data_IF_888990231419
#
_entry.id   IF_888990231419
#
_cell.length_a   1.000
_cell.length_b   1.000
_cell.length_c   1.000
_cell.angle_alpha   90.00
_cell.angle_beta   90.00
_cell.angle_gamma   90.00
#
_symmetry.space_group_name_H-M   'P 1'
#
loop_
_entity.id
_entity.type
_entity.pdbx_description
1 polymer ?
#
# COMPACT_ATOMS: atom_id res chain seq x y z
N UNK A 1 3.31 -3.98 -17.73
CA UNK A 1 4.14 -3.27 -16.48
C UNK A 1 4.67 -2.12 -16.67
N UNK A 2 4.15 -1.19 -16.00
CA UNK A 2 4.78 0.46 -15.92
C UNK A 2 5.89 0.13 -15.12
N UNK A 3 6.94 0.92 -15.53
CA UNK A 3 8.62 0.57 -14.66
C UNK A 3 8.43 1.90 -14.21
N UNK A 4 9.36 2.14 -13.12
CA UNK A 4 9.71 3.45 -12.68
C UNK A 4 10.62 4.18 -13.82
N UNK A 5 11.35 3.30 -15.00
CA UNK A 5 12.25 4.01 -15.77
C UNK A 5 11.43 4.72 -16.85
N UNK A 6 10.33 3.58 -17.04
CA UNK A 6 9.26 4.41 -18.09
C UNK A 6 8.64 5.82 -17.54
N UNK A 7 8.27 5.46 -16.57
CA UNK A 7 7.53 7.07 -16.06
C UNK A 7 8.93 8.13 -15.46
N UNK A 8 10.43 7.93 -15.76
CA UNK A 8 11.25 8.92 -15.48
C UNK A 8 11.27 9.42 -17.06
N UNK A 9 10.91 8.39 -18.26
CA UNK A 9 11.12 9.17 -19.57
C UNK A 9 10.27 9.85 -19.80
N UNK A 10 8.91 9.35 -19.67
CA UNK A 10 7.28 10.45 -19.85
C UNK A 10 7.84 11.47 -18.99
N UNK A 11 8.29 11.56 -18.05
CA UNK A 11 8.61 12.79 -17.12
C UNK A 11 9.15 13.91 -18.25
N UNK A 12 10.76 13.52 -18.44
CA UNK A 12 11.67 14.07 -19.09
C UNK A 12 11.06 14.60 -20.64
N UNK A 13 10.34 13.64 -21.41
CA UNK A 13 9.80 13.59 -22.67
C UNK A 13 8.20 15.14 -22.78
N UNK A 14 8.01 14.82 -21.43
CA UNK A 14 6.77 16.17 -21.33
C UNK A 14 7.68 17.30 -20.72
N UNK A 15 8.77 17.39 -20.23
CA UNK A 15 9.29 19.29 -19.89
C UNK A 15 9.68 19.08 -20.81
N UNK A 16 10.60 18.36 -21.76
CA UNK A 16 11.17 18.98 -23.02
C UNK A 16 10.26 19.24 -24.07
N UNK A 17 9.02 18.70 -23.81
CA UNK A 17 7.88 19.91 -24.99
C UNK A 17 7.17 21.10 -24.77
N UNK A 18 6.99 21.36 -23.04
CA UNK A 18 6.63 22.77 -22.63
C UNK A 18 8.01 23.55 -22.73
N UNK A 19 8.97 22.96 -22.66
CA UNK A 19 10.21 23.95 -22.89
C UNK A 19 10.17 24.43 -24.07
N UNK A 20 10.06 23.48 -25.15
CA UNK A 20 10.11 23.85 -26.75
C UNK A 20 8.93 24.94 -27.10
N UNK A 21 8.14 24.99 -26.17
CA UNK A 21 6.63 25.72 -26.79
C UNK A 21 7.21 27.49 -26.21
N UNK A 22 7.56 28.22 -25.44
CA UNK A 22 8.54 29.50 -25.49
C UNK A 22 8.86 29.73 -26.59
N UNK A 23 9.68 29.12 -26.86
CA UNK A 23 10.66 29.41 -28.42
C UNK A 23 9.89 29.54 -29.27
N UNK A 24 8.72 28.64 -29.77
CA UNK A 24 7.54 29.35 -30.64
C UNK A 24 6.43 30.66 -30.74
N UNK A 25 6.69 31.32 -29.42
CA UNK A 25 6.17 32.64 -29.44
C UNK A 25 7.48 33.40 -29.33
N UNK A 26 8.72 33.52 -29.76
CA UNK A 26 9.80 34.67 -30.11
C UNK A 26 9.90 34.63 -31.54
N UNK A 27 9.80 34.11 -32.47
CA UNK A 27 10.03 33.98 -34.07
C UNK A 27 9.08 34.22 -34.49
N UNK A 28 7.73 34.84 -34.23
CA UNK A 28 6.07 34.08 -34.99
C UNK A 28 5.71 35.13 -35.13
N UNK A 29 5.30 35.32 -36.33
CA UNK A 29 4.52 36.02 -37.40
C UNK A 29 2.61 36.21 -37.04
N UNK A 30 2.94 35.27 -35.55
CA UNK A 30 1.37 34.86 -35.08
C UNK A 30 0.37 36.09 -34.76
N UNK A 31 -0.50 36.38 -35.37
CA UNK A 31 -1.92 37.22 -35.14
C UNK A 31 -2.78 36.50 -34.61
N UNK A 32 -2.94 35.86 -33.48
CA UNK A 32 -3.72 35.14 -32.99
C UNK A 32 -5.49 35.98 -32.69
N UNK A 33 -6.46 35.19 -32.60
CA UNK A 33 -7.78 35.89 -32.38
C UNK A 33 -7.58 36.25 -30.58
N UNK A 34 -8.80 37.04 -30.33
CA UNK A 34 -8.90 36.70 -28.85
C UNK A 34 -9.17 35.75 -28.35
N UNK A 35 -10.63 34.92 -29.47
CA UNK A 35 -10.60 33.37 -28.72
C UNK A 35 -9.76 32.76 -28.45
N UNK A 36 -8.42 32.89 -29.50
CA UNK A 36 -6.99 31.70 -29.30
C UNK A 36 -6.46 32.38 -28.25
N UNK A 37 -6.21 33.16 -28.00
CA UNK A 37 -5.73 34.09 -26.85
C UNK A 37 -6.43 33.43 -25.49
N UNK A 38 -7.17 33.41 -25.20
CA UNK A 38 -8.02 32.55 -24.32
C UNK A 38 -7.76 31.36 -24.06
N UNK A 39 -8.14 30.47 -25.50
CA UNK A 39 -7.84 28.99 -25.13
C UNK A 39 -6.12 28.54 -24.93
N UNK A 40 -5.41 29.18 -25.58
CA UNK A 40 -4.06 28.90 -25.52
C UNK A 40 -3.63 29.50 -23.41
N UNK A 41 -4.50 30.83 -22.61
CA UNK A 41 -4.44 30.70 -21.49
C UNK A 41 -4.90 29.86 -20.50
N UNK A 42 -5.82 29.13 -21.44
CA UNK A 42 -6.89 28.24 -20.36
C UNK A 42 -5.82 26.88 -20.22
N UNK A 43 -5.32 26.46 -21.73
CA UNK A 43 -4.54 25.01 -21.44
C UNK A 43 -3.35 25.57 -20.73
N UNK A 44 -2.60 26.52 -20.58
CA UNK A 44 -1.11 26.83 -19.59
C UNK A 44 -1.77 26.60 -18.62
N UNK A 45 -3.06 26.87 -18.24
CA UNK A 45 -3.38 27.22 -16.76
C UNK A 45 -3.80 25.90 -16.46
N UNK A 46 -4.63 25.03 -17.33
CA UNK A 46 -4.57 23.33 -17.03
C UNK A 46 -3.41 22.95 -17.24
N UNK A 47 -2.30 22.43 -17.57
CA UNK A 47 -0.77 22.53 -17.87
C UNK A 47 -0.33 22.81 -16.43
N UNK A 48 -0.48 23.71 -16.15
CA UNK A 48 0.17 24.30 -14.48
C UNK A 48 -0.67 23.33 -13.56
N UNK A 49 -1.62 23.28 -13.16
CA UNK A 49 -2.59 22.63 -11.99
C UNK A 49 -2.62 21.23 -11.99
N UNK A 50 -2.00 20.40 -13.69
CA UNK A 50 -1.91 19.11 -13.39
C UNK A 50 -0.39 18.66 -13.36
N UNK A 51 0.17 19.79 -13.27
CA UNK A 51 1.72 19.44 -13.25
C UNK A 51 1.89 19.42 -11.48
N UNK A 52 1.32 20.53 -10.98
CA UNK A 52 1.21 20.39 -9.67
C UNK A 52 0.22 19.31 -9.14
N UNK A 53 -0.64 18.56 -9.05
CA UNK A 53 -1.50 17.88 -9.44
C UNK A 53 -0.66 16.60 -9.08
N UNK A 54 0.73 16.15 -10.11
CA UNK A 54 1.44 15.20 -10.08
C UNK A 54 2.65 15.35 -9.15
N UNK A 55 3.08 16.56 -9.17
CA UNK A 55 3.91 17.23 -8.02
C UNK A 55 2.99 16.40 -6.46
N UNK A 56 2.19 16.69 -5.84
CA UNK A 56 1.89 16.51 -5.11
C UNK A 56 1.61 14.62 -4.96
N UNK A 57 1.18 14.15 -5.89
CA UNK A 57 1.19 12.70 -5.77
C UNK A 57 2.63 12.30 -5.38
N UNK A 58 3.68 12.58 -6.22
CA UNK A 58 4.86 12.16 -5.82
C UNK A 58 5.19 12.46 -4.71
N UNK A 59 5.27 13.43 -3.89
CA UNK A 59 5.62 13.66 -2.45
C UNK A 59 4.76 12.65 -1.62
N UNK A 60 3.16 12.79 -2.19
CA UNK A 60 2.56 11.53 -1.28
C UNK A 60 3.10 9.83 -1.08
N UNK A 61 3.52 10.07 -2.39
CA UNK A 61 4.10 8.11 -2.77
C UNK A 61 5.30 8.07 -2.16
N UNK A 62 6.61 9.38 -1.82
CA UNK A 62 7.73 9.51 -1.46
C UNK A 62 7.70 8.83 -0.06
N UNK A 63 6.78 9.68 1.02
CA UNK A 63 6.33 9.27 2.17
C UNK A 63 6.35 7.90 2.71
N UNK A 64 5.93 6.49 1.65
CA UNK A 64 5.84 5.55 1.49
C UNK A 64 7.25 4.58 1.18
N UNK A 65 7.84 5.49 0.39
CA UNK A 65 9.03 5.25 -0.22
C UNK A 65 10.50 4.83 0.78
N UNK A 66 10.29 5.62 1.98
CA UNK A 66 11.66 6.47 2.68
C UNK A 66 12.23 4.45 2.91
N UNK A 67 13.07 4.89 2.67
CA UNK A 67 14.05 3.78 3.36
C UNK A 67 13.98 3.11 4.65
N UNK A 68 13.61 3.17 5.76
CA UNK A 68 12.94 3.08 6.72
C UNK A 68 11.67 2.31 6.59
N UNK A 69 10.44 2.33 5.83
CA UNK A 69 9.32 1.79 5.26
C UNK A 69 10.06 0.09 4.51
N UNK A 70 11.35 0.35 3.71
CA UNK A 70 11.89 -0.85 2.97
C UNK A 70 12.02 -1.92 4.39
N UNK A 71 13.29 -1.03 5.26
CA UNK A 71 14.36 -1.71 5.78
C UNK A 71 13.32 -2.57 6.81
N UNK A 72 11.80 -1.68 7.22
CA UNK A 72 10.60 -2.36 7.95
C UNK A 72 10.00 -3.59 7.70
N UNK A 73 10.00 -3.48 6.05
CA UNK A 73 9.32 -4.43 5.12
C UNK A 73 10.32 -5.65 5.04
N UNK A 74 11.75 -5.43 5.17
CA UNK A 74 12.44 -6.36 4.90
C UNK A 74 13.03 -6.92 6.28
N UNK A 75 12.45 -6.21 7.08
CA UNK A 75 12.46 -7.19 8.36
C UNK A 75 11.64 -8.10 8.88
N UNK A 76 10.33 -7.54 8.57
CA UNK A 76 8.94 -8.58 8.85
C UNK A 76 8.79 -9.50 7.87
N UNK A 77 9.71 -9.10 6.39
CA UNK A 77 9.46 -10.53 5.59
C UNK A 77 10.75 -11.18 5.92
N UNK A 78 11.81 -10.80 6.82
CA UNK A 78 12.64 -11.72 7.09
C UNK A 78 12.35 -12.32 7.95
N UNK A 79 11.41 -11.61 8.68
CA UNK A 79 11.27 -12.69 10.10
C UNK A 79 9.64 -13.61 9.80
N UNK A 80 9.04 -13.41 8.72
CA UNK A 80 7.99 -14.00 8.37
C UNK A 80 8.65 -15.40 7.29
N UNK A 81 10.16 -15.64 6.92
CA UNK A 81 10.81 -16.22 5.83
C UNK A 81 10.39 -17.84 6.27
N UNK A 82 10.51 -18.12 7.79
CA UNK A 82 10.71 -19.43 8.41
C UNK A 82 9.29 -20.02 7.89
N UNK A 83 8.24 -19.42 8.11
CA UNK A 83 7.03 -19.67 8.28
C UNK A 83 6.31 -19.78 6.92
N UNK A 84 6.94 -19.35 6.03
CA UNK A 84 6.60 -18.94 4.61
C UNK A 84 7.17 -20.55 4.15
N UNK A 85 8.59 -20.87 4.41
CA UNK A 85 9.48 -22.09 3.85
C UNK A 85 8.78 -23.08 4.42
N UNK A 86 7.78 -23.31 5.70
CA UNK A 86 6.90 -24.58 6.47
C UNK A 86 5.87 -24.85 5.87
N UNK A 87 5.24 -23.69 5.28
CA UNK A 87 3.74 -23.87 4.57
C UNK A 87 4.28 -24.58 2.85
N UNK A 88 5.42 -24.03 2.51
CA UNK A 88 5.78 -24.49 1.08
C UNK A 88 6.31 -26.03 1.28
N UNK A 89 7.05 -26.18 2.23
CA UNK A 89 7.20 -27.62 2.26
C UNK A 89 6.42 -28.44 2.55
N UNK A 90 5.16 -27.86 3.00
CA UNK A 90 3.62 -28.48 3.25
C UNK A 90 3.82 -29.09 4.90
N UNK A 91 4.63 -28.46 5.78
CA UNK A 91 4.38 -28.60 6.82
C UNK A 91 3.61 -27.95 7.76
N UNK A 92 3.06 -26.40 7.48
CA UNK A 92 2.17 -25.69 7.45
C UNK A 92 0.98 -25.75 6.40
N UNK A 93 -0.80 -26.25 7.04
CA UNK A 93 -1.59 -26.25 6.04
C UNK A 93 -2.21 -25.14 5.99
N UNK A 94 -1.99 -24.04 4.55
CA UNK A 94 -2.74 -23.21 4.41
C UNK A 94 -3.93 -22.59 4.77
N UNK A 95 -5.69 -23.69 5.13
CA UNK A 95 -6.59 -23.68 5.38
C UNK A 95 -6.75 -23.49 6.94
N UNK A 96 -5.52 -24.13 7.53
CA UNK A 96 -5.55 -24.25 9.05
C UNK A 96 -4.98 -22.55 9.71
N UNK A 97 -3.95 -22.79 8.85
CA UNK A 97 -3.04 -21.17 8.70
C UNK A 97 -4.44 -20.37 9.13
N UNK A 98 -5.14 -20.15 7.56
CA UNK A 98 -6.36 -19.08 7.56
C UNK A 98 -6.93 -18.98 9.09
N UNK A 99 -7.76 -20.29 9.28
CA UNK A 99 -8.85 -20.56 10.10
C UNK A 99 -8.39 -19.92 11.85
N UNK A 100 -7.20 -20.26 11.82
CA UNK A 100 -6.32 -19.72 13.13
C UNK A 100 -5.78 -18.26 12.75
N UNK A 101 -5.16 -17.46 12.22
CA UNK A 101 -5.65 -15.98 12.03
C UNK A 101 -6.93 -15.45 12.19
N UNK A 102 -7.97 -15.79 11.50
CA UNK A 102 -9.26 -15.81 11.80
C UNK A 102 -9.81 -15.70 13.12
N UNK A 103 -9.48 -16.71 13.79
CA UNK A 103 -9.79 -16.51 15.49
C UNK A 103 -8.72 -15.99 16.20
N UNK A 104 -7.61 -15.70 16.15
CA UNK A 104 -6.76 -14.65 16.40
C UNK A 104 -7.13 -13.09 16.53
N UNK A 105 -7.37 -12.86 14.90
CA UNK A 105 -8.22 -11.28 14.87
C UNK A 105 -9.50 -11.59 14.81
N UNK A 106 -10.82 -12.19 15.03
CA UNK A 106 -11.63 -11.87 14.78
C UNK A 106 -12.33 -12.56 16.09
N UNK A 107 -11.68 -12.95 17.36
CA UNK A 107 -12.12 -13.79 18.14
C UNK A 107 -12.93 -14.82 18.24
N UNK A 108 -14.18 -14.86 18.99
CA UNK A 108 -15.61 -15.62 18.85
C UNK A 108 -16.57 -14.59 19.60
N UNK A 109 -17.95 -14.73 18.75
CA UNK A 109 -18.53 -13.77 18.94
C UNK A 109 -19.26 -14.18 20.53
N UNK A 110 -19.64 -13.15 21.25
CA UNK A 110 -20.42 -13.81 22.38
C UNK A 110 -21.64 -14.25 22.08
N UNK A 111 -22.51 -15.29 22.56
CA UNK A 111 -23.44 -15.73 22.33
C UNK A 111 -24.31 -15.78 23.57
N UNK A 112 -25.60 -15.05 23.80
CA UNK A 112 -26.70 -15.04 25.08
C UNK A 112 -26.91 -16.66 25.19
N UNK A 113 -27.27 -17.99 24.99
CA UNK A 113 -27.56 -18.84 25.68
C UNK A 113 -26.07 -19.63 25.91
N UNK A 114 -25.11 -19.07 26.18
CA UNK A 114 -23.89 -19.76 26.75
C UNK A 114 -24.00 -20.25 28.09
N UNK A 115 -23.44 -20.97 28.27
CA UNK A 115 -23.82 -21.38 29.95
C UNK A 115 -22.61 -20.57 30.45
N UNK A 116 -22.54 -20.82 31.90
CA UNK A 116 -21.35 -19.71 32.05
C UNK A 116 -20.01 -20.28 32.22
N UNK A 117 -19.95 -21.93 32.44
CA UNK A 117 -18.56 -21.93 32.05
C UNK A 117 -18.21 -21.95 30.38
N UNK A 118 -19.23 -22.12 29.36
CA UNK A 118 -18.70 -21.63 28.17
C UNK A 118 -18.56 -20.07 28.00
N UNK A 119 -19.02 -19.64 28.64
CA UNK A 119 -19.00 -18.08 28.80
C UNK A 119 -17.40 -17.46 29.25
N UNK A 120 -16.98 -18.17 30.43
CA UNK A 120 -15.89 -17.92 30.80
C UNK A 120 -14.32 -19.03 30.07
N UNK A 121 -14.43 -19.81 29.22
CA UNK A 121 -13.57 -20.34 28.57
C UNK A 121 -13.51 -18.96 27.01
N UNK A 122 -14.86 -18.85 26.64
CA UNK A 122 -14.33 -18.10 25.65
C UNK A 122 -13.92 -16.81 26.34
N UNK A 123 -13.84 -15.89 27.61
CA UNK A 123 -13.43 -15.10 28.14
C UNK A 123 -11.90 -15.39 27.91
N UNK A 124 -10.99 -16.50 28.50
CA UNK A 124 -9.90 -16.39 28.56
C UNK A 124 -9.52 -16.95 27.86
N UNK A 125 -10.15 -17.24 26.20
CA UNK A 125 -9.66 -17.63 24.75
C UNK A 125 -9.48 -16.07 23.89
N UNK A 126 -10.23 -15.17 24.36
CA UNK A 126 -10.59 -13.89 23.66
C UNK A 126 -8.99 -12.94 24.66
N UNK A 127 -8.94 -13.36 25.55
CA UNK A 127 -7.54 -12.46 26.68
C UNK A 127 -6.27 -13.48 25.48
N UNK A 128 -6.10 -14.32 25.82
CA UNK A 128 -5.44 -15.23 24.95
C UNK A 128 -5.07 -14.49 23.37
N UNK A 129 -6.07 -14.34 22.67
CA UNK A 129 -6.20 -13.56 21.39
C UNK A 129 -5.77 -12.17 21.22
N UNK A 130 -5.84 -11.43 22.53
CA UNK A 130 -5.45 -10.46 22.58
C UNK A 130 -4.16 -10.08 22.68
N UNK A 131 -3.78 -11.07 23.85
CA UNK A 131 -1.69 -11.01 24.07
C UNK A 131 -1.54 -11.45 22.73
N UNK A 132 -2.08 -12.54 21.71
CA UNK A 132 -1.68 -12.86 20.64
C UNK A 132 -1.23 -11.93 19.42
N UNK A 133 -1.69 -11.07 19.60
CA UNK A 133 -2.12 -9.90 18.93
C UNK A 133 -1.39 -8.62 19.12
N UNK A 134 -0.53 -8.60 20.13
CA UNK A 134 0.37 -8.07 20.51
C UNK A 134 1.78 -8.23 20.37
N UNK A 135 1.80 -9.42 19.95
CA UNK A 135 3.23 -9.93 19.54
C UNK A 135 3.52 -9.38 17.99
N UNK A 136 4.93 -9.94 17.61
CA UNK A 136 4.93 -9.49 16.28
C UNK A 136 4.72 -10.16 15.48
N UNK A 137 4.35 -9.67 14.52
CA UNK A 137 4.01 -10.62 13.10
C UNK A 137 4.37 -11.73 12.61
N UNK A 138 5.70 -12.53 12.72
CA UNK A 138 6.30 -13.70 13.00
C UNK A 138 5.66 -14.91 13.87
N UNK A 139 5.98 -14.35 15.35
CA UNK A 139 5.43 -14.78 16.40
C UNK A 139 3.62 -15.49 15.80
N UNK A 140 3.52 -14.64 15.64
CA UNK A 140 1.54 -14.81 15.31
C UNK A 140 0.82 -15.82 14.15
N UNK A 141 2.52 -15.61 13.02
CA UNK A 141 2.25 -16.76 11.99
C UNK A 141 2.73 -18.15 12.45
N UNK A 142 3.95 -18.06 13.64
CA UNK A 142 4.14 -18.99 13.93
C UNK A 142 2.82 -20.00 14.71
N UNK A 143 2.26 -19.21 15.43
CA UNK A 143 1.09 -19.65 16.16
C UNK A 143 0.35 -19.90 15.20
N UNK A 144 0.01 -19.24 14.16
CA UNK A 144 -0.77 -20.16 13.37
C UNK A 144 -0.90 -20.85 12.64
N UNK A 145 0.42 -21.69 12.29
CA UNK A 145 0.89 -22.82 11.80
C UNK A 145 0.96 -24.11 12.62
N UNK A 146 1.19 -23.56 13.91
CA UNK A 146 1.42 -24.64 15.32
C UNK A 146 0.59 -25.02 15.77
N UNK A 147 -0.91 -24.58 15.99
CA UNK A 147 -2.09 -24.64 16.66
C UNK A 147 -2.51 -25.45 16.55
N UNK A 148 -2.55 -26.87 17.29
CA UNK A 148 -3.19 -28.06 16.70
C UNK A 148 -4.89 -27.84 17.00
N UNK A 149 -5.66 -28.95 15.96
CA UNK A 149 -6.94 -29.21 15.65
C UNK A 149 -7.74 -29.03 16.96
#
# INVERSE_FOLDING_TARGET
MVTITNLITDMESIVRHINSIPAKFEHSALRPSSQEVSQLRELATKTLQHAQTLHRKLTDCATEWAPEVYEKADKHMSQARPAIQAMIQGQIKGPILRRNLVAIFQGRQPSTVDSPQVKARKAKRTQKCETLRSLGPATVLAWGGLLPT
#
